data_IF_053865600546
#
_entry.id   IF_053865600546
#
_cell.length_a   1.000
_cell.length_b   1.000
_cell.length_c   1.000
_cell.angle_alpha   90.00
_cell.angle_beta   90.00
_cell.angle_gamma   90.00
#
_symmetry.space_group_name_H-M   'P 1'
#
loop_
_entity.id
_entity.type
_entity.pdbx_description
1 polymer ?
#
# COMPACT_ATOMS: atom_id res chain seq x y z
N UNK A 1 -14.81 7.70 8.26
CA UNK A 1 -14.91 6.12 8.08
C UNK A 1 -14.09 6.09 6.64
N UNK A 2 -13.73 5.38 5.79
CA UNK A 2 -13.96 5.06 4.34
C UNK A 2 -13.69 3.71 4.02
N UNK A 3 -14.46 3.18 3.20
CA UNK A 3 -14.42 1.70 3.03
C UNK A 3 -13.52 1.46 1.28
N UNK A 4 -12.31 1.49 1.04
CA UNK A 4 -11.79 1.23 -0.18
C UNK A 4 -12.13 2.35 -0.84
N UNK A 5 -12.16 3.64 -0.43
CA UNK A 5 -11.82 5.03 -1.52
C UNK A 5 -11.78 5.22 -2.70
N UNK A 6 -10.04 4.39 -3.07
CA UNK A 6 -9.60 4.25 -4.13
C UNK A 6 -9.99 3.08 -5.03
N UNK A 7 -11.17 2.14 -4.61
CA UNK A 7 -11.63 1.07 -5.46
C UNK A 7 -11.89 1.70 -6.85
N UNK A 8 -11.65 1.46 -7.92
CA UNK A 8 -12.61 1.92 -9.08
C UNK A 8 -12.14 3.30 -10.07
N UNK A 9 -11.51 3.97 -9.33
CA UNK A 9 -10.45 5.28 -9.89
C UNK A 9 -9.79 5.18 -11.00
N UNK A 10 -9.30 5.62 -11.79
CA UNK A 10 -8.28 5.60 -12.72
C UNK A 10 -6.98 6.53 -12.21
N UNK A 11 -5.95 6.27 -12.30
CA UNK A 11 -4.83 7.00 -11.61
C UNK A 11 -5.12 8.50 -11.49
N UNK A 12 -5.61 9.29 -12.60
CA UNK A 12 -5.54 10.47 -12.11
C UNK A 12 -6.10 10.70 -10.73
N UNK A 13 -7.81 10.80 -10.90
CA UNK A 13 -8.77 10.46 -9.67
C UNK A 13 -8.23 9.97 -8.48
N UNK A 14 -7.50 8.92 -8.29
CA UNK A 14 -7.00 8.04 -7.45
C UNK A 14 -5.85 8.82 -6.42
N UNK A 15 -4.59 9.53 -7.27
CA UNK A 15 -3.74 10.25 -7.09
C UNK A 15 -4.52 11.64 -6.32
N UNK A 16 -5.59 12.30 -7.03
CA UNK A 16 -6.08 13.56 -6.60
C UNK A 16 -7.15 13.10 -4.98
N UNK A 17 -7.38 11.93 -5.20
CA UNK A 17 -8.10 11.49 -3.78
C UNK A 17 -7.17 11.36 -2.76
N UNK A 18 -5.84 11.13 -3.05
CA UNK A 18 -4.90 10.49 -2.05
C UNK A 18 -4.05 11.79 -1.51
N UNK A 19 -4.58 12.82 -2.49
CA UNK A 19 -4.20 14.31 -2.01
C UNK A 19 -5.04 14.78 -0.79
N UNK A 20 -6.59 14.78 -1.33
CA UNK A 20 -7.71 15.59 -0.66
C UNK A 20 -7.43 14.86 0.97
N UNK A 21 -6.72 13.26 0.92
CA UNK A 21 -7.20 12.36 2.14
C UNK A 21 -6.07 13.29 3.20
N UNK A 22 -4.61 13.23 2.39
CA UNK A 22 -3.60 13.84 2.90
C UNK A 22 -3.93 15.40 3.63
N UNK A 23 -4.51 16.36 2.98
CA UNK A 23 -4.49 17.79 3.06
C UNK A 23 -6.14 17.80 3.78
N UNK A 24 -6.95 16.79 4.57
CA UNK A 24 -7.86 16.37 5.51
C UNK A 24 -6.70 15.93 6.61
N UNK A 25 -6.24 14.98 6.43
CA UNK A 25 -5.22 14.56 8.04
C UNK A 25 -4.20 15.79 8.51
N UNK A 26 -3.98 16.51 7.30
CA UNK A 26 -2.57 17.33 8.14
C UNK A 26 -3.80 18.68 8.47
N UNK A 27 -5.50 18.83 8.28
CA UNK A 27 -5.93 19.63 8.98
C UNK A 27 -6.51 18.87 10.58
N UNK A 28 -6.30 18.22 10.84
CA UNK A 28 -6.60 17.81 12.03
C UNK A 28 -7.70 16.14 12.25
N UNK A 29 -8.04 16.30 10.87
CA UNK A 29 -8.87 15.13 10.81
C UNK A 29 -8.42 14.42 11.22
N UNK A 30 -9.52 13.15 11.86
CA UNK A 30 -8.92 11.89 11.94
C UNK A 30 -9.49 11.02 11.15
N UNK A 31 -8.82 10.59 10.48
CA UNK A 31 -9.43 9.36 8.68
C UNK A 31 -8.96 7.82 8.55
N UNK A 32 -9.96 7.00 8.81
CA UNK A 32 -9.80 5.60 8.89
C UNK A 32 -10.52 5.07 7.61
N UNK A 33 -9.52 4.77 6.84
CA UNK A 33 -9.51 3.88 5.81
C UNK A 33 -9.51 2.54 5.04
N UNK A 34 -10.34 1.68 4.83
CA UNK A 34 -9.45 0.31 4.27
C UNK A 34 -9.12 -0.03 2.88
N UNK A 35 -8.01 -0.38 2.37
CA UNK A 35 -7.25 -0.84 1.01
C UNK A 35 -7.28 -2.26 0.71
N UNK A 36 -7.00 -2.63 0.00
CA UNK A 36 -6.18 -3.54 -0.87
C UNK A 36 -5.07 -3.47 -1.39
N UNK A 37 -4.77 -2.03 -1.37
CA UNK A 37 -3.61 -2.01 -2.24
C UNK A 37 -2.73 -1.46 -1.03
N UNK A 38 -1.40 -2.56 -1.23
CA UNK A 38 -0.16 -2.11 0.25
C UNK A 38 0.67 -1.09 -0.10
N UNK A 39 0.53 -0.38 -0.83
CA UNK A 39 1.10 1.21 -1.17
C UNK A 39 0.49 1.84 -0.17
N UNK A 40 -1.08 2.28 -0.45
CA UNK A 40 -1.49 2.99 0.05
C UNK A 40 -1.18 3.74 1.42
N UNK A 41 -0.84 2.79 2.60
CA UNK A 41 -0.74 3.23 3.70
C UNK A 41 0.80 4.24 3.67
N UNK A 42 1.72 3.80 2.82
CA UNK A 42 2.98 4.56 2.42
C UNK A 42 2.71 6.31 2.16
N UNK A 43 1.61 6.26 1.26
CA UNK A 43 1.07 7.52 0.86
C UNK A 43 0.93 8.26 1.72
N UNK A 44 -0.74 8.07 2.75
CA UNK A 44 -1.49 8.39 3.49
C UNK A 44 -1.39 8.08 4.76
N UNK A 45 -0.74 6.61 5.37
CA UNK A 45 -1.40 6.28 6.50
C UNK A 45 0.05 6.31 7.32
N UNK A 46 -0.31 6.80 8.71
CA UNK A 46 0.59 6.92 9.61
C UNK A 46 0.57 5.60 10.53
N UNK A 47 -0.63 5.26 10.28
CA UNK A 47 -0.32 3.28 11.35
C UNK A 47 -1.43 2.42 10.10
N UNK A 48 -0.94 1.41 10.35
CA UNK A 48 -1.55 0.44 9.44
C UNK A 48 -2.08 -0.79 10.57
N UNK A 49 -2.95 -1.13 10.06
CA UNK A 49 -3.30 -2.25 11.01
C UNK A 49 -3.97 -3.22 9.52
N UNK A 50 -2.59 -4.62 9.90
CA UNK A 50 -2.79 -5.61 8.58
C UNK A 50 -4.44 -7.13 9.17
N UNK A 51 -4.73 -7.03 8.09
CA UNK A 51 -5.82 -8.25 8.84
C UNK A 51 -5.74 -9.22 7.53
N UNK A 52 -6.02 -10.42 7.94
CA UNK A 52 -6.56 -11.64 7.11
C UNK A 52 -7.19 -12.48 8.30
N UNK A 53 -8.22 -13.05 7.80
CA UNK A 53 -9.19 -14.02 7.74
C UNK A 53 -9.99 -13.79 8.56
N UNK A 54 -10.04 -11.89 9.43
CA UNK A 54 -10.66 -11.51 10.17
C UNK A 54 -9.95 -11.41 11.53
N UNK A 55 -8.42 -12.16 11.47
CA UNK A 55 -7.10 -11.57 12.59
C UNK A 55 -6.13 -10.95 12.07
N UNK A 56 -5.93 -10.02 13.15
CA UNK A 56 -4.83 -9.11 13.02
C UNK A 56 -3.96 -9.66 13.24
N UNK A 57 -2.97 -9.57 12.03
CA UNK A 57 -1.60 -9.85 11.55
C UNK A 57 -0.90 -8.71 12.20
N UNK A 58 -0.95 -7.45 12.16
CA UNK A 58 0.03 -6.43 12.59
C UNK A 58 -0.49 -5.43 12.99
N UNK A 59 0.10 -3.99 13.61
CA UNK A 59 -0.05 -3.08 13.52
C UNK A 59 0.95 -2.23 14.15
N UNK A 60 1.36 -1.50 13.36
CA UNK A 60 2.03 -0.16 13.82
C UNK A 60 2.49 1.29 12.34
N UNK A 61 3.35 1.59 12.29
CA UNK A 61 3.89 2.24 11.09
C UNK A 61 3.74 1.42 9.75
N UNK A 62 3.50 1.98 8.57
CA UNK A 62 3.78 1.33 7.30
C UNK A 62 5.25 0.53 6.61
N UNK A 63 6.06 0.97 7.42
CA UNK A 63 7.50 0.66 7.29
C UNK A 63 7.85 -0.70 8.61
N UNK A 64 7.20 -0.68 9.46
CA UNK A 64 7.09 -1.65 10.40
C UNK A 64 6.16 -2.57 9.68
N UNK A 65 5.27 -2.54 9.44
CA UNK A 65 4.36 -3.97 9.23
C UNK A 65 4.08 -4.00 7.72
N UNK A 66 4.52 -3.40 6.36
CA UNK A 66 4.61 -3.67 5.38
C UNK A 66 5.78 -4.18 5.03
N UNK A 67 5.96 -5.35 4.86
CA UNK A 67 7.08 -6.22 5.01
C UNK A 67 6.78 -7.00 4.11
N UNK A 68 7.77 -7.81 2.99
CA UNK A 68 8.02 -8.83 2.41
C UNK A 68 7.33 -10.20 3.06
N UNK A 69 7.77 -10.06 3.75
CA UNK A 69 7.36 -11.56 4.60
C UNK A 69 5.58 -11.31 5.05
N UNK A 70 5.30 -10.48 5.82
CA UNK A 70 3.92 -10.03 5.69
C UNK A 70 3.04 -9.86 4.81
N UNK A 71 3.49 -9.37 3.60
CA UNK A 71 2.67 -9.24 2.26
C UNK A 71 2.63 -10.80 1.96
N UNK A 72 4.04 -11.91 1.85
CA UNK A 72 3.68 -13.26 1.20
C UNK A 72 2.37 -13.53 2.39
N UNK A 73 2.01 -13.47 3.93
CA UNK A 73 1.20 -14.21 4.63
C UNK A 73 -0.12 -13.67 3.84
N UNK A 74 0.00 -12.57 3.79
CA UNK A 74 -1.42 -12.08 3.77
C UNK A 74 -2.18 -12.54 2.59
N UNK A 75 -1.46 -12.10 1.33
CA UNK A 75 -1.35 -12.93 -0.53
C UNK A 75 -1.38 -13.94 -0.94
N UNK A 76 -0.42 -14.86 -0.23
CA UNK A 76 0.01 -16.15 -0.61
C UNK A 76 0.55 -16.05 -1.47
N UNK A 77 1.35 -15.33 -1.89
CA UNK A 77 2.45 -14.88 -2.77
C UNK A 77 3.76 -13.35 -2.35
N UNK A 78 4.92 -14.34 -3.35
CA UNK A 78 6.08 -13.56 -2.64
C UNK A 78 5.60 -11.81 -3.05
N UNK A 79 6.39 -10.99 -2.54
CA UNK A 79 6.12 -9.88 -2.65
C UNK A 79 7.35 -8.87 -2.80
N UNK A 80 8.24 -7.79 -3.05
CA UNK A 80 9.07 -6.98 -2.69
C UNK A 80 8.82 -5.89 -2.15
N UNK A 81 8.99 -5.16 -1.31
CA UNK A 81 8.65 -4.02 -0.77
C UNK A 81 9.62 -2.88 -1.28
N UNK A 82 9.74 -2.03 -2.23
CA UNK A 82 11.27 -1.54 -2.50
C UNK A 82 10.84 -0.14 -2.42
N UNK A 83 11.84 0.89 -1.87
CA UNK A 83 11.92 2.07 -1.82
C UNK A 83 12.83 2.44 -3.33
N UNK A 84 12.11 3.89 -3.74
CA UNK A 84 12.75 4.41 -4.71
C UNK A 84 12.49 5.78 -4.72
N UNK A 85 13.07 6.65 -5.65
CA UNK A 85 13.25 8.09 -5.25
C UNK A 85 12.20 8.30 -6.96
N UNK A 86 11.41 9.27 -6.86
CA UNK A 86 11.09 10.10 -8.35
C UNK A 86 11.37 10.83 -8.70
N UNK A 87 10.69 11.44 -10.06
CA UNK A 87 11.82 12.73 -10.54
C UNK A 87 12.31 13.75 -9.76
N UNK A 88 11.28 13.97 -8.62
CA UNK A 88 11.56 15.52 -8.27
C UNK A 88 12.25 14.78 -6.58
N UNK A 89 13.05 13.28 -6.49
CA UNK A 89 13.88 13.14 -5.36
C UNK A 89 12.90 12.42 -4.02
N UNK A 90 11.37 12.15 -4.33
CA UNK A 90 10.77 12.27 -3.28
C UNK A 90 10.88 10.59 -2.80
N UNK A 91 10.88 10.37 -1.17
CA UNK A 91 10.97 8.59 -1.68
C UNK A 91 9.63 8.24 -1.96
N UNK A 92 9.50 7.09 -2.25
CA UNK A 92 8.34 6.51 -3.03
C UNK A 92 8.46 4.99 -2.39
N UNK A 93 7.76 4.56 -2.33
CA UNK A 93 7.36 2.92 -1.82
C UNK A 93 6.51 1.91 -2.42
N UNK A 94 7.17 1.25 -3.35
CA UNK A 94 6.20 0.24 -4.45
C UNK A 94 6.43 -1.43 -3.48
N UNK A 95 5.11 -1.75 -4.12
CA UNK A 95 5.19 -3.16 -3.84
C UNK A 95 4.85 -4.23 -5.14
N UNK A 96 5.71 -4.98 -5.25
CA UNK A 96 5.83 -5.75 -6.58
C UNK A 96 5.13 -7.51 -6.08
N UNK A 97 4.69 -8.09 -6.68
CA UNK A 97 4.77 -9.11 -6.99
C UNK A 97 5.92 -9.85 -7.51
N UNK A 98 6.47 -11.31 -6.99
CA UNK A 98 7.31 -12.08 -7.45
C UNK A 98 7.16 -12.87 -8.33
N UNK A 99 6.94 -12.88 -9.73
CA UNK A 99 5.77 -13.51 -10.54
C UNK A 99 6.54 -14.09 -11.24
N UNK A 100 6.80 -15.78 -9.96
CA UNK A 100 7.92 -16.82 -10.37
C UNK A 100 7.74 -17.47 -12.38
N UNK A 101 6.57 -17.09 -12.48
CA UNK A 101 5.95 -17.25 -14.01
C UNK A 101 6.49 -16.46 -14.94
N UNK A 102 7.03 -15.19 -14.76
CA UNK A 102 7.72 -14.13 -15.06
C UNK A 102 9.09 -15.02 -15.76
N UNK A 103 9.75 -15.95 -14.66
CA UNK A 103 10.79 -16.45 -15.33
C UNK A 103 10.83 -17.24 -16.12
N UNK A 104 9.54 -17.93 -16.35
CA UNK A 104 9.47 -19.13 -17.67
C UNK A 104 9.06 -18.45 -18.31
N UNK A 105 8.65 -17.17 -18.91
CA UNK A 105 8.10 -16.34 -19.76
C UNK A 105 9.67 -16.62 -20.29
N UNK A 106 10.48 -15.82 -19.54
CA UNK A 106 11.92 -15.30 -20.42
C UNK A 106 12.40 -16.02 -20.79
N UNK A 107 12.49 -17.28 -20.15
CA UNK A 107 13.00 -18.71 -20.69
C UNK A 107 12.80 -18.98 -21.82
N UNK A 108 11.82 -18.59 -22.60
CA UNK A 108 11.47 -18.15 -23.92
C UNK A 108 12.12 -17.66 -24.57
#
# INVERSE_FOLDING_TARGET
IMDEPAANLDYANHQLLMEVISGLANQGYCIIMSTHSPEHPFSVGNKVLLMKSGKVMGFGSPKEIITSETLQSVYDIEMDVITTHDRYGRERTICLPVNSSAKTVHEK
#
